data_IF_596004182810
#
_entry.id   IF_596004182810
#
_cell.length_a   1.000
_cell.length_b   1.000
_cell.length_c   1.000
_cell.angle_alpha   90.00
_cell.angle_beta   90.00
_cell.angle_gamma   90.00
#
_symmetry.space_group_name_H-M   'P 1'
#
loop_
_entity.id
_entity.type
_entity.pdbx_description
1 polymer ?
#
# COMPACT_ATOMS: atom_id res chain seq x y z
N UNK A 1 -21.30 -23.48 -18.83
CA UNK A 1 -19.92 -23.05 -20.11
C UNK A 1 -20.44 -21.66 -20.40
N UNK A 2 -22.06 -21.16 -20.31
CA UNK A 2 -22.36 -20.03 -20.26
C UNK A 2 -22.11 -19.04 -19.55
N UNK A 3 -22.07 -19.35 -18.18
CA UNK A 3 -21.69 -18.53 -16.81
C UNK A 3 -20.20 -17.92 -17.20
N UNK A 4 -19.18 -18.69 -17.56
CA UNK A 4 -17.74 -18.45 -17.56
C UNK A 4 -17.39 -17.81 -19.04
N UNK A 5 -18.35 -17.81 -19.81
CA UNK A 5 -17.61 -16.97 -21.20
C UNK A 5 -17.92 -15.36 -20.24
N UNK A 6 -19.13 -15.37 -19.71
CA UNK A 6 -19.69 -14.05 -19.23
C UNK A 6 -19.11 -12.85 -17.89
N UNK A 7 -18.26 -14.16 -17.61
CA UNK A 7 -17.41 -13.45 -16.35
C UNK A 7 -15.82 -13.44 -16.56
N UNK A 8 -15.89 -13.99 -17.80
CA UNK A 8 -13.93 -14.21 -18.39
C UNK A 8 -13.79 -13.18 -18.56
N UNK A 9 -14.29 -12.41 -19.47
CA UNK A 9 -13.70 -10.61 -19.79
C UNK A 9 -13.27 -9.57 -18.17
N UNK A 10 -14.42 -9.82 -17.46
CA UNK A 10 -14.44 -9.16 -16.04
C UNK A 10 -12.95 -9.93 -15.42
N UNK A 11 -12.81 -10.74 -15.13
CA UNK A 11 -11.83 -11.42 -14.78
C UNK A 11 -10.29 -11.40 -15.51
N UNK A 12 -10.04 -10.78 -17.06
CA UNK A 12 -8.99 -10.93 -17.18
C UNK A 12 -9.05 -9.22 -17.21
N UNK A 13 -9.72 -8.03 -17.07
CA UNK A 13 -9.51 -7.11 -16.40
C UNK A 13 -9.50 -6.92 -15.68
N UNK A 14 -9.55 -7.48 -14.21
CA UNK A 14 -8.86 -7.31 -13.27
C UNK A 14 -7.62 -8.05 -12.98
N UNK A 15 -7.65 -8.99 -13.92
CA UNK A 15 -5.89 -9.70 -13.59
C UNK A 15 -4.72 -8.38 -14.21
N UNK A 16 -5.48 -7.94 -15.34
CA UNK A 16 -4.40 -6.65 -15.83
C UNK A 16 -4.24 -5.55 -15.56
N UNK A 17 -5.25 -5.67 -14.23
CA UNK A 17 -5.61 -4.25 -12.82
C UNK A 17 -4.18 -4.78 -12.10
N UNK A 18 -3.94 -5.79 -11.89
CA UNK A 18 -3.07 -6.58 -10.96
C UNK A 18 -1.10 -6.27 -11.78
N UNK A 19 -1.57 -6.87 -12.88
CA UNK A 19 -0.03 -6.88 -14.03
C UNK A 19 0.10 -5.57 -13.94
N UNK A 20 -0.41 -4.69 -14.28
CA UNK A 20 -0.24 -3.93 -14.93
C UNK A 20 1.09 -2.80 -13.67
N UNK A 21 0.46 -2.48 -13.03
CA UNK A 21 0.93 -1.69 -11.50
C UNK A 21 2.14 -2.68 -11.05
N UNK A 22 1.74 -3.92 -11.22
CA UNK A 22 3.57 -5.04 -10.57
C UNK A 22 4.46 -4.84 -11.35
N UNK A 23 4.03 -4.89 -12.66
CA UNK A 23 5.31 -4.52 -13.79
C UNK A 23 5.82 -2.64 -13.28
N UNK A 24 5.18 -2.04 -13.40
CA UNK A 24 4.87 -1.15 -13.42
C UNK A 24 6.40 -0.33 -12.12
N UNK A 25 5.78 -0.93 -10.68
CA UNK A 25 6.00 -1.00 -9.70
C UNK A 25 7.30 -1.75 -8.92
N UNK A 26 7.56 -2.70 -10.50
CA UNK A 26 8.80 -3.63 -9.67
C UNK A 26 10.09 -3.33 -9.42
N UNK A 27 10.81 -2.59 -9.97
CA UNK A 27 11.71 -1.89 -9.27
C UNK A 27 11.60 -1.14 -7.73
N UNK A 28 10.64 -0.59 -7.61
CA UNK A 28 10.26 -0.43 -6.38
C UNK A 28 9.86 -1.46 -5.23
N UNK A 29 9.11 -2.29 -5.75
CA UNK A 29 8.49 -3.55 -5.32
C UNK A 29 9.74 -4.97 -4.75
N UNK A 30 10.80 -5.13 -6.38
CA UNK A 30 11.79 -6.36 -6.03
C UNK A 30 12.66 -6.09 -5.57
N UNK A 31 13.66 -4.35 -6.25
CA UNK A 31 14.53 -4.24 -6.32
C UNK A 31 14.98 -3.42 -5.02
N UNK A 32 13.90 -2.73 -4.04
CA UNK A 32 14.13 -2.61 -2.79
C UNK A 32 14.61 -0.72 -3.20
N UNK A 33 14.28 -0.42 -4.39
CA UNK A 33 14.38 0.96 -4.76
C UNK A 33 13.27 2.06 -3.95
N UNK A 34 13.41 2.67 -3.30
CA UNK A 34 12.39 3.99 -2.55
C UNK A 34 11.94 4.98 -3.76
N UNK A 35 10.23 4.86 -3.76
CA UNK A 35 10.15 6.24 -4.80
C UNK A 35 10.43 7.34 -3.80
N UNK A 36 11.31 8.32 -4.49
CA UNK A 36 11.71 9.36 -4.20
C UNK A 36 10.75 10.18 -3.74
N UNK A 37 9.71 10.25 -2.96
CA UNK A 37 9.02 11.42 -2.55
C UNK A 37 9.30 12.13 -1.48
N UNK A 38 9.38 13.46 -1.72
CA UNK A 38 9.73 14.31 -0.47
C UNK A 38 8.90 13.86 1.19
N UNK A 39 7.74 13.79 1.16
CA UNK A 39 7.37 13.07 2.27
C UNK A 39 8.07 11.55 2.76
N UNK A 40 7.84 10.90 2.00
CA UNK A 40 8.89 9.88 2.10
C UNK A 40 10.47 10.06 3.01
N UNK A 41 10.50 10.68 1.66
CA UNK A 41 12.15 10.89 3.01
C UNK A 41 12.43 11.83 3.84
N UNK A 42 11.33 12.65 4.37
CA UNK A 42 11.20 13.38 5.38
C UNK A 42 10.22 12.55 6.23
N UNK A 43 9.53 11.59 6.33
CA UNK A 43 9.32 10.45 7.51
C UNK A 43 10.60 9.86 7.78
N UNK A 44 10.95 9.15 6.77
CA UNK A 44 12.41 8.54 7.64
C UNK A 44 13.60 9.43 8.17
N UNK A 45 13.89 10.36 7.63
CA UNK A 45 14.42 10.96 9.11
C UNK A 45 13.28 11.53 10.47
N UNK A 46 12.49 11.75 10.49
CA UNK A 46 11.43 12.11 11.47
C UNK A 46 11.48 10.45 12.13
N UNK A 47 11.86 9.41 11.61
CA UNK A 47 11.44 8.21 12.24
C UNK A 47 13.20 7.69 12.96
N UNK A 48 14.05 8.97 12.57
CA UNK A 48 15.47 7.85 13.08
C UNK A 48 15.90 8.01 14.62
N UNK A 49 15.31 8.72 14.58
CA UNK A 49 15.69 8.96 16.57
C UNK A 49 14.71 7.71 17.26
N UNK A 50 13.78 7.19 16.81
CA UNK A 50 12.62 6.23 17.08
C UNK A 50 13.25 4.48 16.74
N UNK A 51 14.13 4.77 15.59
CA UNK A 51 14.75 3.07 15.10
C UNK A 51 16.46 3.26 16.17
N UNK A 52 16.88 4.40 15.90
CA UNK A 52 17.96 4.23 16.95
C UNK A 52 18.06 3.91 18.23
N UNK A 53 16.87 4.37 18.52
CA UNK A 53 16.54 4.12 20.20
C UNK A 53 16.32 2.28 20.48
N UNK A 54 15.29 1.87 19.27
CA UNK A 54 15.11 0.80 19.34
C UNK A 54 16.23 -0.33 19.15
N UNK A 55 17.44 0.11 18.10
CA UNK A 55 18.37 -0.67 17.86
C UNK A 55 19.24 -1.00 19.22
N UNK A 56 19.37 -0.12 19.53
CA UNK A 56 20.30 0.06 20.71
C UNK A 56 19.41 -0.36 22.13
N UNK A 57 18.10 -0.67 22.42
CA UNK A 57 17.38 -0.94 23.54
C UNK A 57 16.93 -2.10 23.44
N UNK A 58 16.78 -2.19 22.17
CA UNK A 58 15.64 -3.15 21.63
C UNK A 58 14.13 -2.81 22.34
N UNK A 59 13.97 -1.91 22.62
CA UNK A 59 12.36 -1.19 22.93
C UNK A 59 11.84 -0.16 22.11
N UNK A 60 10.43 0.32 22.02
CA UNK A 60 10.09 1.07 21.34
C UNK A 60 9.97 2.35 21.62
N UNK A 61 10.01 3.50 21.44
CA UNK A 61 9.60 4.67 21.97
C UNK A 61 8.57 5.34 21.75
N UNK A 62 7.57 6.04 22.58
CA UNK A 62 6.69 6.11 22.14
C UNK A 62 6.40 7.70 22.07
N UNK A 63 7.57 8.44 22.32
CA UNK A 63 7.79 9.91 22.26
C UNK A 63 9.43 9.68 21.60
N UNK A 64 9.08 11.05 20.51
CA UNK A 64 10.34 11.38 19.74
C UNK A 64 10.33 12.96 19.82
N UNK A 65 11.62 13.16 20.28
CA UNK A 65 12.33 14.94 20.21
C UNK A 65 12.51 15.59 18.54
N UNK A 66 12.58 14.98 17.57
CA UNK A 66 13.11 15.57 16.30
C UNK A 66 12.14 16.29 15.46
N UNK A 67 11.01 16.15 16.28
CA UNK A 67 9.93 17.42 15.45
C UNK A 67 9.22 18.36 16.79
N UNK A 68 8.89 19.36 16.26
CA UNK A 68 8.10 20.50 17.45
C UNK A 68 8.61 20.53 18.71
N UNK A 69 9.66 20.07 18.75
CA UNK A 69 10.03 19.99 20.58
C UNK A 69 9.95 19.02 21.16
N UNK A 70 9.11 17.90 20.22
CA UNK A 70 8.68 16.68 20.99
C UNK A 70 7.30 16.10 20.67
N UNK A 71 7.19 15.10 20.06
CA UNK A 71 5.96 14.64 19.86
C UNK A 71 5.61 13.10 20.06
N UNK A 72 4.66 12.62 19.99
CA UNK A 72 4.11 11.38 20.32
C UNK A 72 4.47 10.31 18.97
N UNK A 73 5.02 9.20 18.55
CA UNK A 73 5.60 8.61 17.74
C UNK A 73 4.84 8.32 17.14
N UNK A 74 3.77 7.90 17.65
CA UNK A 74 2.39 7.20 16.60
C UNK A 74 1.77 8.41 15.52
N UNK A 75 2.04 9.66 15.58
CA UNK A 75 1.92 11.14 14.93
C UNK A 75 3.18 10.76 13.83
N UNK A 76 4.30 10.68 14.11
CA UNK A 76 5.66 10.92 13.53
C UNK A 76 6.07 10.10 12.67
N UNK A 77 6.20 9.00 13.36
CA UNK A 77 6.94 7.34 12.87
C UNK A 77 5.65 6.19 13.21
N UNK A 78 4.99 5.59 12.20
CA UNK A 78 4.19 4.94 12.50
C UNK A 78 4.81 3.57 12.34
N UNK A 79 5.61 3.19 12.81
CA UNK A 79 6.36 1.37 13.11
C UNK A 79 6.13 0.97 14.85
N UNK A 80 4.74 0.92 14.72
CA UNK A 80 4.67 -0.13 16.14
C UNK A 80 4.23 -1.67 16.01
N UNK A 81 5.13 -2.56 16.74
CA UNK A 81 4.60 -3.72 17.01
C UNK A 81 3.16 -3.57 17.64
N UNK A 82 2.64 -2.55 17.63
CA UNK A 82 0.97 -2.47 17.99
C UNK A 82 0.39 -3.84 17.26
N UNK A 83 -0.31 -5.21 18.45
CA UNK A 83 -0.93 -5.97 17.77
C UNK A 83 -0.89 -6.54 16.19
N UNK A 84 -0.48 -7.50 15.92
CA UNK A 84 -0.75 -8.37 15.06
C UNK A 84 -2.14 -8.43 14.29
N UNK A 85 -2.96 -8.66 14.67
CA UNK A 85 -3.98 -8.72 14.68
C UNK A 85 -4.54 -7.38 13.38
N UNK A 86 -4.35 -6.44 14.00
CA UNK A 86 -4.72 -4.60 12.88
C UNK A 86 -3.58 -5.00 11.61
N UNK A 87 -2.24 -5.56 11.95
CA UNK A 87 -1.63 -5.25 10.62
C UNK A 87 -1.63 -6.79 9.80
N UNK A 88 -2.50 -7.81 10.58
CA UNK A 88 -2.99 -9.41 9.48
C UNK A 88 -3.80 -9.04 8.52
N UNK A 89 -4.99 -8.31 9.35
CA UNK A 89 -6.29 -7.57 8.83
C UNK A 89 -5.96 -6.54 7.46
N UNK A 90 -4.98 -5.94 7.95
CA UNK A 90 -4.82 -4.55 6.84
C UNK A 90 -3.68 -5.36 5.64
N UNK A 91 -2.69 -6.84 5.60
CA UNK A 91 -2.28 -6.91 5.04
C UNK A 91 -3.09 -8.29 4.11
N UNK A 92 -4.30 -8.75 4.77
CA UNK A 92 -5.11 -9.82 4.50
C UNK A 92 -6.49 -8.37 2.87
N UNK A 93 -6.41 -7.48 3.68
CA UNK A 93 -7.08 -6.47 2.80
C UNK A 93 -6.44 -6.09 1.42
N UNK A 94 -5.05 -5.41 1.70
CA UNK A 94 -4.18 -5.32 0.55
C UNK A 94 -3.85 -6.63 -0.02
N UNK A 95 -4.18 -7.77 0.06
CA UNK A 95 -3.81 -8.91 -0.95
C UNK A 95 -2.32 -9.45 -0.85
N UNK A 96 -1.61 -9.34 -0.24
CA UNK A 96 0.15 -8.77 0.80
C UNK A 96 0.38 -8.23 -0.08
N UNK A 97 -0.06 -7.37 -1.46
CA UNK A 97 0.91 -6.34 -2.27
C UNK A 97 1.33 -5.40 -1.57
N UNK A 98 2.74 -5.02 -2.23
CA UNK A 98 3.31 -4.15 -2.10
C UNK A 98 1.96 -2.51 -1.98
N UNK A 99 2.72 -1.35 -0.75
CA UNK A 99 1.42 -0.19 -1.28
C UNK A 99 0.88 0.35 -1.98
N UNK A 100 1.95 1.09 -3.40
CA UNK A 100 1.78 1.77 -4.37
C UNK A 100 0.90 0.82 -4.91
N UNK A 101 1.29 -0.66 -5.67
CA UNK A 101 0.43 -1.53 -6.30
C UNK A 101 -0.37 -1.46 -5.89
N UNK A 102 -0.82 -2.02 -4.45
CA UNK A 102 -2.00 -1.97 -3.85
C UNK A 102 -3.52 -0.47 -4.29
N UNK A 103 -2.66 0.43 -3.88
CA UNK A 103 -2.97 1.74 -4.25
C UNK A 103 -3.58 2.38 -5.82
N UNK A 104 -2.92 1.86 -6.53
CA UNK A 104 -3.44 1.62 -7.87
C UNK A 104 -4.23 0.74 -8.52
N UNK A 105 -4.17 -0.49 -7.58
CA UNK A 105 -5.23 -1.88 -8.21
C UNK A 105 -6.35 -1.74 -7.53
N UNK A 106 -6.54 -0.90 -6.37
CA UNK A 106 -8.05 -0.59 -5.75
C UNK A 106 -8.55 0.88 -6.77
N UNK A 107 -7.95 1.51 -6.91
CA UNK A 107 -8.02 2.50 -7.73
C UNK A 107 -9.11 2.05 -9.56
N UNK A 108 -7.73 1.55 -10.01
CA UNK A 108 -8.57 0.88 -11.30
C UNK A 108 -9.56 0.25 -11.24
N UNK A 109 -9.79 -0.57 -10.06
CA UNK A 109 -10.79 -1.52 -10.05
C UNK A 109 -12.51 -0.53 -9.74
N UNK A 110 -11.70 0.34 -8.07
CA UNK A 110 -13.26 1.15 -7.99
C UNK A 110 -13.64 1.70 -9.20
N UNK A 111 -13.02 2.07 -10.08
CA UNK A 111 -13.19 2.88 -11.01
C UNK A 111 -14.05 1.77 -12.65
N UNK A 112 -13.58 0.67 -12.59
CA UNK A 112 -13.59 -0.38 -12.94
C UNK A 112 -15.39 -0.93 -12.70
N UNK A 113 -15.70 -0.61 -11.45
CA UNK A 113 -16.84 -1.41 -10.72
C UNK A 113 -18.06 -0.44 -11.29
N UNK A 114 -17.26 1.20 -11.08
CA UNK A 114 -18.20 2.44 -11.17
C UNK A 114 -18.89 2.07 -12.75
N UNK A 115 -17.94 2.33 -13.53
CA UNK A 115 -18.21 2.37 -15.07
C UNK A 115 -18.96 1.17 -15.24
N UNK A 116 -19.06 -0.31 -14.90
CA UNK A 116 -20.05 -1.37 -15.29
C UNK A 116 -21.02 -0.93 -14.27
N UNK A 117 -21.12 -0.56 -12.93
CA UNK A 117 -22.56 -0.07 -12.65
C UNK A 117 -23.47 1.00 -13.38
N UNK A 118 -22.55 2.14 -14.49
CA UNK A 118 -23.20 2.71 -15.53
C UNK A 118 -23.58 1.89 -16.97
N UNK A 119 -23.67 0.45 -16.95
CA UNK A 119 -23.68 0.04 -18.08
C UNK A 119 -22.71 0.24 -18.96
N UNK A 120 -21.55 0.34 -18.82
CA UNK A 120 -20.67 0.39 -19.73
C UNK A 120 -19.99 -1.44 -20.08
N UNK A 121 -19.59 -1.43 -21.43
CA UNK A 121 -19.16 -2.65 -21.72
C UNK A 121 -17.75 -2.32 -21.19
N UNK A 122 -17.08 -4.26 -21.04
CA UNK A 122 -15.64 -4.36 -20.14
C UNK A 122 -14.89 -3.64 -21.02
N UNK A 123 -14.93 -3.57 -22.24
CA UNK A 123 -13.81 -2.92 -23.06
C UNK A 123 -13.57 -1.29 -23.20
N UNK A 124 -14.69 -1.21 -22.48
CA UNK A 124 -15.03 0.88 -22.22
C UNK A 124 -14.44 1.28 -20.73
N UNK A 125 -14.52 0.23 -20.13
CA UNK A 125 -14.37 0.16 -18.44
C UNK A 125 -12.88 -0.16 -18.23
N UNK A 126 -12.55 -0.97 -18.99
CA UNK A 126 -11.01 -1.92 -19.10
C UNK A 126 -10.18 -0.43 -19.53
#
# INVERSE_FOLDING_TARGET
MKLIKRILPDLIAILAFIIIPTIYFAPAAFEGRILAQHDSVAGIGNGQESREYHERTGKTTRWSNSIFGGMPTYQSAPSYDSTNILKTIGNIYRLYLPGDIWLVFIMLLGFYILLRAFDFSVWLSS
#
